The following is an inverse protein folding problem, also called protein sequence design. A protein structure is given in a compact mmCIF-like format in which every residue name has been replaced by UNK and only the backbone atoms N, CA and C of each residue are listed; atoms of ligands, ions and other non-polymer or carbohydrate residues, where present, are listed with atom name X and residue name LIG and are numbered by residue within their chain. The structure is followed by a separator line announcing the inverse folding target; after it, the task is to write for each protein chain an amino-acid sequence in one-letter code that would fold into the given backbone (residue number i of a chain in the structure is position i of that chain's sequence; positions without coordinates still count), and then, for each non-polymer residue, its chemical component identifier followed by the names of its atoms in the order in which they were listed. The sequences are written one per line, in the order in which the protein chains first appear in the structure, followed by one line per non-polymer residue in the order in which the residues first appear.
data_IF_245652718660
#
_entry.id   IF_245652718660
#
_cell.length_a   1.000
_cell.length_b   1.000
_cell.length_c   1.000
_cell.angle_alpha   90.00
_cell.angle_beta   90.00
_cell.angle_gamma   90.00
#
_symmetry.space_group_name_H-M   'P 1'
#
loop_
_entity.id
_entity.type
_entity.pdbx_description
1 polymer ?
#
# COMPACT_ATOMS: atom_id res chain seq x y z
N UNK A 1 -8.19 -9.76 7.89
CA UNK A 1 -7.12 -10.18 6.84
C UNK A 1 -7.23 -8.21 6.13
N UNK A 2 -8.28 -7.83 5.79
CA UNK A 2 -8.05 -5.74 5.71
C UNK A 2 -7.57 -5.18 6.47
N UNK A 3 -8.00 -5.53 7.72
CA UNK A 3 -6.85 -5.15 8.95
C UNK A 3 -6.01 -5.50 9.23
N UNK A 4 -5.04 -6.16 8.89
CA UNK A 4 -3.99 -6.96 8.99
C UNK A 4 -3.34 -6.26 8.23
N UNK A 5 -3.39 -6.44 6.70
CA UNK A 5 -3.27 -5.39 5.50
C UNK A 5 -3.10 -4.04 6.06
N UNK A 6 -3.92 -3.36 6.37
CA UNK A 6 -3.78 -2.10 6.93
C UNK A 6 -2.84 -1.94 8.03
N UNK A 7 -2.80 -2.38 9.00
CA UNK A 7 -2.00 -2.37 10.35
C UNK A 7 -0.37 -2.59 9.34
N UNK A 8 -0.01 -3.39 8.55
CA UNK A 8 1.33 -3.87 8.65
C UNK A 8 1.53 -2.96 7.24
N UNK A 9 0.97 -2.10 6.14
CA UNK A 9 1.01 -1.35 5.35
C UNK A 9 1.09 0.19 6.34
N UNK A 10 0.93 0.52 7.19
CA UNK A 10 0.53 1.78 7.55
C UNK A 10 2.22 1.78 8.40
N UNK A 11 2.09 0.76 9.73
CA UNK A 11 3.55 0.46 10.08
C UNK A 11 4.78 0.48 9.73
N UNK A 12 4.67 -0.26 8.00
CA UNK A 12 5.80 -0.38 6.98
C UNK A 12 6.21 0.67 6.85
N UNK A 13 5.26 1.97 6.51
CA UNK A 13 5.16 2.69 5.71
C UNK A 13 6.36 3.76 7.44
N UNK A 14 5.80 4.10 8.23
CA UNK A 14 5.70 4.80 9.33
C UNK A 14 6.99 4.64 9.82
N UNK A 15 7.54 2.98 9.67
CA UNK A 15 9.13 2.58 10.01
C UNK A 15 9.67 2.98 8.84
N UNK A 16 9.78 2.76 7.97
CA UNK A 16 10.53 3.57 6.66
C UNK A 16 10.62 4.87 6.76
N UNK A 17 9.49 5.76 7.01
CA UNK A 17 9.57 7.42 7.49
C UNK A 17 10.99 7.28 8.77
N UNK A 18 10.90 6.55 9.63
CA UNK A 18 11.62 6.67 10.63
C UNK A 18 12.94 6.12 10.31
N UNK A 19 13.37 4.92 9.36
CA UNK A 19 14.45 4.54 9.23
C UNK A 19 15.12 5.13 7.94
N UNK A 20 14.47 6.31 7.90
CA UNK A 20 14.80 7.31 6.82
C UNK A 20 15.35 8.43 6.95
N UNK A 21 14.65 8.79 8.04
CA UNK A 21 16.02 10.11 8.96
C UNK A 21 16.93 9.91 9.78
N UNK A 22 17.00 8.49 9.92
CA UNK A 22 18.38 7.91 10.46
C UNK A 22 19.46 6.75 10.33
N UNK A 23 19.20 6.67 8.98
CA UNK A 23 20.10 5.81 8.12
C UNK A 23 21.01 6.47 7.08
N UNK A 24 22.23 6.54 7.06
CA UNK A 24 22.89 6.76 5.88
C UNK A 24 22.27 5.58 4.09
N UNK A 25 22.13 4.79 4.53
CA UNK A 25 22.20 3.97 3.49
C UNK A 25 20.20 3.16 3.09
N UNK A 26 19.54 4.10 3.25
CA UNK A 26 17.92 4.23 3.50
C UNK A 26 17.28 3.35 2.43
N UNK A 27 17.85 2.65 1.44
CA UNK A 27 16.85 2.32 0.36
C UNK A 27 17.37 0.79 0.71
N UNK A 28 18.24 -0.08 1.20
CA UNK A 28 18.26 -1.29 1.52
C UNK A 28 17.42 -1.53 2.86
N UNK A 29 17.49 -0.70 4.21
CA UNK A 29 16.52 -0.26 5.05
C UNK A 29 15.18 -0.80 4.94
N UNK A 30 14.99 0.04 4.28
CA UNK A 30 13.52 0.56 3.26
C UNK A 30 12.79 -1.29 3.02
N UNK A 31 13.72 -1.63 2.15
CA UNK A 31 13.58 -2.91 1.63
C UNK A 31 13.14 -4.14 2.45
N UNK A 32 14.13 -4.03 2.93
CA UNK A 32 14.15 -5.12 4.10
C UNK A 32 12.71 -5.31 5.19
N UNK A 33 12.41 -3.44 5.25
CA UNK A 33 11.19 -3.34 6.02
C UNK A 33 9.99 -3.57 5.72
N UNK A 34 9.77 -3.56 4.33
CA UNK A 34 9.03 -3.91 3.75
C UNK A 34 8.42 -5.59 3.41
N UNK A 35 9.80 -6.06 3.46
CA UNK A 35 9.75 -7.82 3.17
C UNK A 35 9.55 -8.52 4.14
N UNK A 36 10.40 -7.62 5.74
CA UNK A 36 9.49 -8.76 6.90
C UNK A 36 7.98 -7.75 7.26
N UNK A 37 7.49 -6.89 7.16
CA UNK A 37 6.33 -6.37 7.33
C UNK A 37 5.53 -6.78 6.44
N UNK A 38 5.66 -7.34 5.35
CA UNK A 38 4.68 -7.45 4.12
C UNK A 38 4.68 -9.20 4.44
N UNK A 39 5.74 -9.73 4.93
CA UNK A 39 5.82 -11.18 4.83
C UNK A 39 4.39 -11.98 5.72
N UNK A 40 4.13 -11.34 7.29
CA UNK A 40 3.17 -10.96 7.77
C UNK A 40 1.52 -11.21 7.24
N UNK A 41 0.83 -10.19 6.68
CA UNK A 41 0.12 -10.32 5.85
C UNK A 41 -0.07 -11.57 4.38
N UNK A 42 1.11 -11.43 4.00
CA UNK A 42 1.15 -12.51 2.60
C UNK A 42 0.71 -13.62 3.11
N UNK A 43 1.61 -13.94 4.31
CA UNK A 43 1.75 -15.67 5.27
C UNK A 43 0.40 -16.20 5.57
N UNK A 44 -0.31 -14.81 5.79
CA UNK A 44 -1.52 -15.11 6.57
C UNK A 44 -3.04 -15.22 5.17
N UNK A 45 -2.32 -14.34 4.26
CA UNK A 45 -3.10 -14.46 2.90
C UNK A 45 -3.50 -15.64 2.14
N UNK A 46 -2.08 -16.74 2.12
CA UNK A 46 -1.87 -17.97 1.70
C UNK A 46 -2.05 -18.93 2.68
N UNK A 47 -2.19 -18.94 4.02
CA UNK A 47 -2.83 -19.97 5.51
C UNK A 47 -4.09 -20.17 5.05
N UNK A 48 -5.10 -18.54 4.22
CA UNK A 48 -6.23 -18.80 4.23
C UNK A 48 -6.71 -19.35 3.14
N UNK A 49 -5.65 -19.56 2.02
CA UNK A 49 -6.20 -20.38 1.01
C UNK A 49 -7.68 -19.65 -0.07
N UNK A 50 -8.17 -20.36 -0.41
CA UNK A 50 -9.32 -20.22 -1.18
C UNK A 50 -10.19 -19.28 -0.11
N UNK A 51 -10.09 -19.92 1.23
CA UNK A 51 -10.84 -18.90 2.18
C UNK A 51 -10.75 -17.13 2.28
N UNK A 52 -9.41 -16.96 1.27
CA UNK A 52 -9.17 -15.33 1.46
C UNK A 52 -9.95 -14.97 0.26
N UNK A 53 -10.66 -13.54 0.37
CA UNK A 53 -11.37 -13.13 -0.50
C UNK A 53 -10.45 -12.80 -1.35
N UNK A 54 -10.77 -12.93 -2.95
CA UNK A 54 -9.91 -12.43 -4.24
C UNK A 54 -9.40 -10.76 -4.14
N UNK A 55 -9.97 -10.23 -3.23
CA UNK A 55 -9.42 -9.27 -3.13
C UNK A 55 -8.02 -9.36 -1.91
N UNK A 56 -8.11 -9.97 -1.31
CA UNK A 56 -6.64 -9.94 -1.07
C UNK A 56 -5.29 -10.99 -1.67
N UNK A 57 -6.05 -11.45 -2.71
CA UNK A 57 -4.73 -11.72 -4.07
C UNK A 57 -4.54 -10.54 -4.73
N UNK A 58 -5.36 -10.00 -4.96
CA UNK A 58 -4.95 -8.94 -5.94
C UNK A 58 -4.03 -7.91 -4.80
N UNK A 59 -4.09 -7.85 -3.68
CA UNK A 59 -3.42 -6.92 -2.66
C UNK A 59 -1.76 -7.83 -2.86
N UNK A 60 -1.99 -9.51 -2.21
CA UNK A 60 -0.85 -10.51 -2.10
C UNK A 60 0.42 -10.12 -3.47
N UNK A 61 -0.81 -10.23 -4.70
CA UNK A 61 0.16 -10.41 -6.11
C UNK A 61 1.08 -8.42 -6.54
N UNK A 62 0.27 -7.73 -6.11
CA UNK A 62 0.59 -6.60 -5.94
C UNK A 62 1.88 -6.36 -5.35
N UNK A 63 1.53 -6.72 -4.47
CA UNK A 63 3.00 -6.48 -3.25
C UNK A 63 4.27 -7.42 -3.89
N UNK A 64 3.65 -8.15 -3.93
CA UNK A 64 5.12 -8.79 -4.05
C UNK A 64 5.63 -8.58 -5.73
N UNK A 65 4.92 -8.27 -6.87
CA UNK A 65 5.66 -7.73 -8.17
C UNK A 65 6.44 -6.46 -7.38
N UNK A 66 5.30 -5.61 -6.79
CA UNK A 66 6.10 -4.14 -6.30
C UNK A 66 7.89 -4.50 -5.38
N UNK A 67 7.80 -5.40 -4.68
CA UNK A 67 8.88 -6.18 -4.21
C UNK A 67 9.73 -6.61 -5.17
N UNK A 68 9.42 -7.24 -6.03
CA UNK A 68 10.43 -7.87 -7.12
C UNK A 68 11.21 -7.26 -7.72
N UNK A 69 10.14 -5.81 -8.29
CA UNK A 69 10.94 -4.99 -8.98
C UNK A 69 11.71 -4.11 -8.12
N UNK A 70 11.45 -3.50 -6.99
CA UNK A 70 12.48 -2.46 -5.85
C UNK A 70 13.96 -3.47 -5.57
N UNK A 71 13.91 -4.69 -5.60
CA UNK A 71 14.79 -5.56 -5.21
C UNK A 71 15.85 -5.75 -6.59
N UNK A 72 14.80 -5.90 -7.66
CA UNK A 72 15.46 -5.91 -9.14
C UNK A 72 16.28 -4.51 -9.32
N UNK A 73 16.09 -3.46 -9.30
CA UNK A 73 16.42 -2.27 -9.44
C UNK A 73 17.39 -2.17 -8.49
N UNK A 74 17.22 -2.20 -6.97
CA UNK A 74 18.82 -2.23 -6.02
C UNK A 74 19.63 -3.29 -6.76
N UNK A 75 19.12 -4.56 -6.73
CA UNK A 75 20.48 -5.24 -7.19
C UNK A 75 21.35 -4.89 -8.29
N UNK A 76 20.57 -4.38 -9.58
CA UNK A 76 21.59 -3.81 -10.88
C UNK A 76 21.97 -2.74 -10.48
N UNK A 77 21.65 -1.36 -9.07
CA UNK A 77 22.22 -0.53 -9.00
C UNK A 77 21.65 0.43 -9.96
N UNK A 78 20.30 0.24 -10.46
CA UNK A 78 19.79 1.14 -11.48
C UNK A 78 19.45 2.63 -10.98
N UNK A 79 20.41 3.96 -10.85
CA UNK A 79 20.09 4.61 -9.88
C UNK A 79 18.71 5.89 -10.62
N UNK A 80 18.53 5.72 -12.13
CA UNK A 80 17.58 6.04 -12.64
C UNK A 80 16.49 5.91 -12.52
N UNK A 81 15.94 4.28 -11.82
CA UNK A 81 15.30 3.56 -11.80
C UNK A 81 14.44 4.03 -10.26
N UNK A 82 15.58 4.19 -9.15
CA UNK A 82 15.30 4.36 -8.03
C UNK A 82 14.57 4.82 -7.71
N UNK A 83 14.27 5.99 -8.01
CA UNK A 83 13.79 7.34 -7.84
C UNK A 83 12.21 7.19 -7.56
N UNK A 84 11.82 6.44 -9.05
CA UNK A 84 10.32 5.97 -9.62
C UNK A 84 9.96 4.73 -8.76
N UNK A 85 10.79 3.61 -9.03
CA UNK A 85 10.74 2.55 -8.47
C UNK A 85 10.23 2.75 -6.92
N UNK A 86 11.00 3.44 -5.47
CA UNK A 86 10.94 3.36 -4.44
C UNK A 86 9.70 4.48 -3.90
N UNK A 87 8.91 5.51 -5.19
CA UNK A 87 8.13 6.58 -4.96
C UNK A 87 7.06 6.36 -5.46
N UNK A 88 7.25 6.49 -6.98
CA UNK A 88 6.01 7.10 -7.33
C UNK A 88 5.06 5.34 -8.05
N UNK A 89 5.98 4.19 -7.90
CA UNK A 89 5.53 3.07 -8.38
C UNK A 89 4.50 2.62 -7.45
N UNK A 90 4.59 2.85 -6.33
CA UNK A 90 3.92 2.47 -4.80
C UNK A 90 2.72 2.93 -5.42
N UNK A 91 2.74 4.10 -5.19
CA UNK A 91 1.74 4.88 -5.21
C UNK A 91 0.38 4.47 -6.95
N UNK A 92 0.98 4.40 -7.81
CA UNK A 92 0.54 3.80 -8.84
C UNK A 92 0.09 2.24 -8.83
N UNK A 93 0.50 1.58 -7.78
CA UNK A 93 0.32 -0.09 -6.69
C UNK A 93 -0.84 0.07 -6.21
N UNK A 94 -0.55 1.19 -5.50
CA UNK A 94 -2.00 1.42 -4.68
C UNK A 94 -3.28 2.10 -4.81
N UNK A 95 -2.94 3.07 -6.51
CA UNK A 95 -3.99 3.07 -7.17
C UNK A 95 -5.12 2.13 -8.41
N UNK A 96 -4.09 1.29 -8.48
CA UNK A 96 -4.49 0.04 -9.00
C UNK A 96 -5.43 -0.65 -7.90
N UNK A 97 -4.86 -0.81 -6.91
CA UNK A 97 -5.55 -1.91 -5.81
C UNK A 97 -6.70 -1.58 -5.32
N UNK A 98 -6.47 -0.30 -5.01
CA UNK A 98 -8.20 0.49 -4.85
C UNK A 98 -9.32 0.69 -5.40
N UNK A 99 -8.39 0.86 -6.88
CA UNK A 99 -9.15 1.22 -7.85
C UNK A 99 -10.10 0.06 -8.02
N UNK A 100 -9.33 -1.63 -8.04
CA UNK A 100 -10.15 -2.74 -7.79
C UNK A 100 -11.30 -2.85 -7.13
N UNK A 101 -10.40 -2.50 -5.77
CA UNK A 101 -11.12 -2.71 -4.05
C UNK A 101 -12.48 -1.81 -4.32
N UNK A 102 -12.63 -0.74 -4.77
CA UNK A 102 -14.24 0.05 -5.35
C UNK A 102 -14.72 -0.82 -5.99
N UNK A 103 -14.22 -1.06 -6.86
CA UNK A 103 -15.13 -2.15 -8.16
C UNK A 103 -15.85 -3.02 -7.24
N UNK A 104 -15.39 -3.46 -6.33
CA UNK A 104 -15.92 -5.03 -6.23
C UNK A 104 -16.45 -5.45 -4.38
N UNK A 105 -15.91 -4.21 -3.84
CA UNK A 105 -16.46 -4.08 -2.40
C UNK A 105 -18.02 -3.37 -1.91
N UNK A 106 -18.84 -3.81 -1.06
CA UNK A 106 -20.26 -3.52 -1.20
C UNK A 106 -20.71 -2.71 0.04
N UNK A 107 -21.51 -1.63 -0.59
CA UNK A 107 -21.58 -1.20 0.49
C UNK A 107 -20.84 0.43 -0.06
N UNK A 108 -21.69 1.62 -0.40
CA UNK A 108 -21.47 3.13 -1.01
C UNK A 108 -20.69 3.60 -0.25
N UNK A 109 -20.48 3.52 0.86
CA UNK A 109 -19.70 4.39 2.17
C UNK A 109 -17.82 3.69 1.62
N UNK A 110 -17.96 1.66 1.47
CA UNK A 110 -16.73 1.53 1.21
C UNK A 110 -16.11 1.66 0.04
N UNK A 111 -17.08 1.67 -0.80
CA UNK A 111 -16.87 2.25 -2.34
C UNK A 111 -15.82 3.85 -2.29
N UNK A 112 -17.21 4.61 -1.61
CA UNK A 112 -16.29 6.40 -1.84
C UNK A 112 -15.13 6.04 -1.51
N UNK A 113 -14.61 5.27 0.02
CA UNK A 113 -13.47 5.28 0.56
C UNK A 113 -12.53 5.21 -0.18
N UNK A 114 -12.84 3.85 -1.25
CA UNK A 114 -11.51 3.55 -1.77
C UNK A 114 -11.54 3.98 -3.13
N UNK A 115 -12.67 4.64 -3.94
CA UNK A 115 -12.49 5.26 -4.72
C UNK A 115 -12.11 6.84 -4.41
N UNK A 116 -11.73 7.57 -3.09
CA UNK A 116 -11.32 8.34 -2.59
C UNK A 116 -9.65 8.12 -2.69
N UNK A 117 -9.12 7.04 -1.79
CA UNK A 117 -7.78 6.14 -1.70
C UNK A 117 -7.34 6.47 -3.72
N UNK A 118 -8.03 5.80 -4.06
CA UNK A 118 -7.57 5.64 -5.67
C UNK A 118 -7.23 6.68 -5.91
N UNK A 119 -8.29 8.08 -5.65
CA UNK A 119 -7.55 9.38 -6.52
C UNK A 119 -6.85 10.26 -6.09
N UNK A 120 -6.16 9.84 -4.61
CA UNK A 120 -5.09 10.61 -3.93
C UNK A 120 -3.81 9.47 -4.50
N UNK A 121 -3.87 8.48 -5.00
CA UNK A 121 -3.02 7.75 -5.11
C UNK A 121 -2.30 8.42 -6.70
N UNK A 122 -3.59 8.37 -7.65
CA UNK A 122 -2.97 9.07 -8.72
C UNK A 122 -2.94 10.41 -8.82
N UNK A 123 -3.78 10.98 -7.51
CA UNK A 123 -2.71 12.54 -7.58
C UNK A 123 -1.10 12.63 -7.26
N UNK A 124 -0.84 11.70 -6.18
CA UNK A 124 0.29 11.39 -5.74
C UNK A 124 1.34 10.97 -6.41
N UNK A 125 1.31 9.49 -7.62
CA UNK A 125 1.91 9.44 -8.79
C UNK A 125 2.40 10.61 -9.69
N UNK A 126 1.41 11.20 -9.90
CA UNK A 126 1.08 12.32 -11.00
C UNK A 126 2.10 13.40 -10.70
N UNK A 127 1.95 14.15 -9.25
CA UNK A 127 2.58 14.94 -8.43
C UNK A 127 4.35 14.07 -8.49
N UNK A 128 4.56 13.65 -8.44
CA UNK A 128 5.93 12.69 -7.87
C UNK A 128 6.45 12.61 -9.13
N UNK A 129 5.77 12.30 -10.65
CA UNK A 129 6.42 12.13 -11.72
C UNK A 129 6.75 13.71 -12.17
N UNK A 130 6.21 14.73 -11.66
CA UNK A 130 6.35 16.20 -12.41
C UNK A 130 6.96 16.62 -11.28
N UNK A 131 7.01 16.37 -9.88
CA UNK A 131 8.05 17.03 -9.02
C UNK A 131 8.32 16.15 -8.02
N UNK A 132 9.35 15.19 -7.97
CA UNK A 132 9.69 14.86 -7.54
C UNK A 132 10.23 14.70 -5.91
N UNK A 133 10.25 15.92 -5.72
CA UNK A 133 11.05 16.80 -4.54
C UNK A 133 9.82 16.96 -3.69
N UNK A 134 8.83 17.48 -4.49
CA UNK A 134 7.59 18.05 -3.43
C UNK A 134 6.80 17.20 -2.07
N UNK A 135 7.19 16.40 -2.17
CA UNK A 135 6.98 15.11 -0.30
C UNK A 135 8.57 14.98 -0.11
N UNK A 136 9.65 15.63 -0.65
CA UNK A 136 10.42 14.87 0.14
C UNK A 136 10.70 14.77 1.65
N UNK A 137 10.77 13.87 2.80
CA UNK A 137 10.89 14.22 4.21
C UNK A 137 9.39 13.75 4.40
N UNK A 138 8.50 13.33 3.68
CA UNK A 138 7.65 13.24 4.06
C UNK A 138 6.51 12.12 3.16
N UNK A 139 7.18 11.49 2.67
CA UNK A 139 6.52 10.60 1.00
C UNK A 139 5.80 9.44 2.06
N UNK A 140 6.75 9.04 3.16
CA UNK A 140 5.91 7.78 3.44
C UNK A 140 4.98 8.11 4.31
N UNK A 141 5.04 9.54 5.11
CA UNK A 141 3.70 9.77 6.10
C UNK A 141 2.82 9.72 4.87
N UNK A 142 2.60 10.35 4.19
CA UNK A 142 1.46 10.74 3.00
C UNK A 142 0.55 9.27 2.58
N UNK A 143 2.14 8.41 2.29
CA UNK A 143 1.26 7.14 1.99
C UNK A 143 0.90 6.08 2.55
N UNK A 144 1.18 6.38 3.79
CA UNK A 144 0.74 5.54 5.43
C UNK A 144 -0.84 6.14 5.04
N UNK A 145 -1.12 7.86 5.07
CA UNK A 145 -2.61 8.17 5.18
C UNK A 145 -3.34 7.78 3.73
N UNK A 146 -2.80 7.63 3.19
CA UNK A 146 -3.45 7.73 1.30
C UNK A 146 -3.46 5.77 1.13
N UNK A 147 -2.94 5.23 2.22
CA UNK A 147 -3.01 3.36 1.67
C UNK A 147 -3.35 2.89 2.69
N UNK A 148 -2.88 3.09 4.30
CA UNK A 148 -2.66 2.82 5.19
C UNK A 148 -3.76 3.00 5.61
N UNK A 149 -4.41 4.03 5.64
CA UNK A 149 -5.55 4.66 6.74
C UNK A 149 -6.92 3.79 6.46
N UNK A 150 -7.25 3.80 4.53
CA UNK A 150 -8.38 3.65 4.56
C UNK A 150 -8.30 2.11 5.09
N UNK A 151 -8.07 1.35 4.48
CA UNK A 151 -7.95 -0.03 4.71
C UNK A 151 -8.42 -0.22 6.25
N UNK A 152 -7.57 0.42 7.46
CA UNK A 152 -8.37 0.99 8.30
C UNK A 152 -9.47 1.04 8.59
N UNK A 153 -9.67 2.12 8.04
CA UNK A 153 -11.56 2.80 7.97
C UNK A 153 -12.08 1.53 7.52
N UNK A 154 -11.93 0.73 6.92
CA UNK A 154 -12.90 -0.24 6.07
C UNK A 154 -13.70 -0.87 7.16
N UNK A 155 -13.13 -1.24 8.88
CA UNK A 155 -13.71 -1.93 9.24
C UNK A 155 -14.68 -1.68 9.76
N UNK A 156 -14.96 -0.36 10.52
CA UNK A 156 -16.19 0.07 10.57
C UNK A 156 -17.51 0.27 9.99
N UNK A 157 -16.69 0.85 8.86
CA UNK A 157 -18.01 0.93 7.81
C UNK A 157 -18.53 -0.74 7.29
N UNK A 158 -17.42 -1.60 7.05
CA UNK A 158 -17.86 -3.14 6.80
C UNK A 158 -18.85 -3.32 7.75
N UNK A 159 -18.83 -2.95 9.48
CA UNK A 159 -19.45 -3.56 10.40
C UNK A 159 -20.29 -2.96 10.50
N UNK A 160 -21.17 -1.49 9.91
CA UNK A 160 -22.37 -0.87 9.63
C UNK A 160 -22.86 -1.69 8.58
N UNK A 161 -22.52 -1.87 7.37
CA UNK A 161 -23.17 -2.56 6.37
C UNK A 161 -23.55 -4.00 6.73
N UNK A 162 -22.93 -4.63 7.36
CA UNK A 162 -23.00 -5.79 7.17
C UNK A 162 -24.74 -5.93 8.59
N UNK A 163 -24.57 -5.21 9.26
CA UNK A 163 -25.46 -4.59 10.54
C UNK A 163 -27.05 -4.15 9.28
N UNK A 164 -26.45 -3.28 8.68
CA UNK A 164 -27.51 -2.62 7.96
C UNK A 164 -27.81 -3.99 6.73
N UNK A 165 -27.87 -4.84 6.59
CA UNK A 165 -28.25 -5.89 5.31
C UNK A 165 -28.44 -7.02 6.28
N UNK A 166 -28.60 -7.32 7.71
CA UNK A 166 -29.06 -8.43 8.44
C UNK A 166 -30.47 -7.52 9.41
N UNK A 167 -31.04 -6.28 8.63
CA UNK A 167 -32.11 -5.37 9.09
C UNK A 167 -33.18 -6.22 7.61
#
# INVERSE_FOLDING_TARGET
MLLLWGLTVTGAYLLTEYLGHTLEHGHAAVLWTWAGMMTMPLVASLLLGHRANALVWVWAGATVLAMVENFGVHIIEAKPLMHFSYHTLWFLFGAAGFAYTAAVVDGSARKKLYAGATLLNLLGAALLLVAPNLLKGYQYVALALVQGVPMLLDVPLRRRHEQQAAQ
#
